data_IF_415666514470
#
_entry.id   IF_415666514470
#
_cell.length_a   1.000
_cell.length_b   1.000
_cell.length_c   1.000
_cell.angle_alpha   90.00
_cell.angle_beta   90.00
_cell.angle_gamma   90.00
#
_symmetry.space_group_name_H-M   'P 1'
#
loop_
_entity.id
_entity.type
_entity.pdbx_description
1 polymer ?
#
# COMPACT_ATOMS: atom_id res chain seq x y z
N UNK A 1 15.08 -31.21 17.14
CA UNK A 1 14.67 -29.52 17.49
C UNK A 1 13.93 -28.90 16.68
N UNK A 2 12.78 -29.06 16.62
CA UNK A 2 11.74 -28.42 15.73
C UNK A 2 11.64 -27.26 15.57
N UNK A 3 11.96 -26.46 14.77
CA UNK A 3 12.07 -25.05 14.20
C UNK A 3 10.49 -25.25 13.35
N UNK A 4 9.36 -24.88 14.17
CA UNK A 4 8.17 -24.48 13.23
C UNK A 4 7.81 -24.09 12.21
N UNK A 5 8.14 -24.43 11.13
CA UNK A 5 7.59 -23.81 9.48
C UNK A 5 6.19 -23.63 10.13
N UNK A 6 6.31 -22.09 10.44
CA UNK A 6 5.05 -20.96 10.89
C UNK A 6 4.32 -21.59 8.99
N UNK A 7 3.41 -22.23 8.54
CA UNK A 7 2.20 -22.29 7.30
C UNK A 7 1.49 -20.90 7.28
N UNK A 8 2.23 -19.92 7.50
CA UNK A 8 1.69 -18.71 7.35
C UNK A 8 1.16 -18.39 6.19
N UNK A 9 0.49 -18.95 5.45
CA UNK A 9 0.31 -18.23 3.63
C UNK A 9 0.05 -16.81 3.42
N UNK A 10 1.12 -16.41 2.67
CA UNK A 10 1.37 -15.09 2.41
C UNK A 10 0.33 -14.50 1.71
N UNK A 11 0.40 -13.06 2.45
CA UNK A 11 -0.73 -12.14 1.40
C UNK A 11 -0.66 -12.33 0.23
N UNK A 12 -1.64 -13.01 -0.60
CA UNK A 12 -2.14 -12.69 -1.89
C UNK A 12 -1.91 -11.33 -2.32
N UNK A 13 -2.19 -10.70 -3.81
CA UNK A 13 -2.41 -9.49 -4.33
C UNK A 13 -3.75 -9.32 -4.48
N UNK A 14 -4.87 -10.03 -4.63
CA UNK A 14 -6.02 -9.75 -4.17
C UNK A 14 -6.43 -9.30 -2.42
N UNK A 15 -5.84 -10.20 -1.78
CA UNK A 15 -5.98 -10.12 -0.46
C UNK A 15 -5.43 -8.56 -0.17
N UNK A 16 -4.42 -8.28 -0.68
CA UNK A 16 -3.87 -6.52 -0.38
C UNK A 16 -4.50 -5.27 -0.88
N UNK A 17 -5.64 -5.67 -1.66
CA UNK A 17 -6.66 -4.76 -2.68
C UNK A 17 -7.31 -4.50 -1.66
N UNK A 18 -7.60 -5.84 -1.04
CA UNK A 18 -9.05 -5.71 0.15
C UNK A 18 -8.71 -4.95 1.62
N UNK A 19 -7.11 -5.39 1.49
CA UNK A 19 -7.31 -4.61 3.08
C UNK A 19 -6.59 -2.87 2.69
N UNK A 20 -6.34 -2.62 1.43
CA UNK A 20 -5.87 -1.52 1.32
C UNK A 20 -7.77 -0.74 1.27
N UNK A 21 -8.54 -1.31 0.67
CA UNK A 21 -9.73 -0.62 -0.18
C UNK A 21 -10.30 -0.81 1.52
N UNK A 22 -10.36 -1.45 2.62
CA UNK A 22 -11.05 -1.38 3.77
C UNK A 22 -10.12 0.04 4.57
N UNK A 23 -8.90 -0.23 5.01
CA UNK A 23 -8.04 1.05 5.29
C UNK A 23 -8.51 2.24 4.68
N UNK A 24 -9.02 2.51 3.63
CA UNK A 24 -9.08 3.81 3.26
C UNK A 24 -9.98 4.47 3.73
N UNK A 25 -10.92 3.37 3.80
CA UNK A 25 -12.74 3.96 3.98
C UNK A 25 -12.45 4.55 5.54
N UNK A 26 -11.46 3.73 6.38
CA UNK A 26 -11.62 4.36 8.08
C UNK A 26 -10.90 6.15 7.93
N UNK A 27 -10.12 6.51 6.76
CA UNK A 27 -9.64 7.75 7.30
C UNK A 27 -10.78 8.93 7.06
N UNK A 28 -10.48 10.06 7.67
CA UNK A 28 -11.34 11.12 8.07
C UNK A 28 -11.70 11.86 6.32
N UNK A 29 -12.80 12.50 6.08
CA UNK A 29 -12.71 12.85 5.00
C UNK A 29 -12.20 14.47 4.88
N UNK A 30 -11.83 14.77 3.67
CA UNK A 30 -11.35 16.10 3.34
C UNK A 30 -10.08 16.35 4.11
N UNK A 31 -9.57 15.10 4.28
CA UNK A 31 -7.71 15.49 4.79
C UNK A 31 -6.91 14.86 3.54
N UNK A 32 -6.06 15.59 2.97
CA UNK A 32 -4.96 15.20 2.14
C UNK A 32 -4.06 14.29 2.69
N UNK A 33 -3.91 13.55 2.17
CA UNK A 33 -2.98 12.09 1.82
C UNK A 33 -2.05 12.31 0.70
N UNK A 34 -0.79 12.73 1.30
CA UNK A 34 0.56 12.13 0.71
C UNK A 34 1.26 11.06 0.50
N UNK A 35 1.63 10.25 -0.70
CA UNK A 35 2.32 9.01 -0.96
C UNK A 35 3.60 9.26 -0.90
N UNK A 36 4.34 8.75 -0.03
CA UNK A 36 6.32 8.42 -1.24
C UNK A 36 6.18 6.86 -1.28
N UNK A 37 6.39 6.76 -2.59
CA UNK A 37 6.37 5.27 -3.16
C UNK A 37 7.51 4.54 -2.91
N UNK A 38 8.04 3.49 -2.64
CA UNK A 38 9.37 3.34 -2.44
C UNK A 38 9.16 1.90 -3.59
N UNK A 39 10.63 1.73 -4.31
CA UNK A 39 10.57 0.52 -4.92
C UNK A 39 9.68 -0.71 -4.70
N UNK A 40 8.29 -1.03 -5.10
CA UNK A 40 7.34 -2.47 -4.94
C UNK A 40 7.85 -3.84 -6.32
N UNK A 41 8.26 -4.81 -5.12
CA UNK A 41 8.33 -5.64 -6.11
C UNK A 41 7.51 -6.78 -5.92
N UNK A 42 6.51 -7.45 -7.29
CA UNK A 42 5.57 -8.63 -7.03
C UNK A 42 3.97 -7.56 -6.63
N UNK A 43 4.21 -6.35 -6.70
CA UNK A 43 2.64 -5.57 -6.56
C UNK A 43 2.36 -4.46 -7.58
N UNK A 44 2.01 -4.62 -8.85
CA UNK A 44 1.54 -3.78 -9.83
C UNK A 44 0.32 -2.93 -9.46
N UNK A 45 -0.45 -3.53 -8.77
CA UNK A 45 -1.75 -2.78 -8.54
C UNK A 45 -1.55 -1.61 -7.39
N UNK A 46 -0.62 -1.88 -6.22
CA UNK A 46 0.03 -0.77 -5.40
C UNK A 46 0.24 0.88 -6.10
N UNK A 47 0.64 1.16 -6.68
CA UNK A 47 1.20 2.38 -7.38
C UNK A 47 0.02 3.22 -7.87
N UNK A 48 -0.96 2.02 -8.83
CA UNK A 48 -2.36 2.73 -9.57
C UNK A 48 -2.99 2.95 -7.89
N UNK A 49 -3.32 2.18 -6.48
CA UNK A 49 -4.24 2.47 -5.97
C UNK A 49 -3.95 3.30 -5.09
N UNK A 50 -2.60 3.49 -4.68
CA UNK A 50 -1.66 4.58 -3.81
C UNK A 50 -2.12 5.68 -4.21
N UNK A 51 -1.76 6.43 -5.86
CA UNK A 51 -2.44 7.37 -6.78
C UNK A 51 -3.46 7.25 -6.79
N UNK A 52 -4.17 6.77 -6.93
CA UNK A 52 -6.02 7.11 -6.54
C UNK A 52 -6.15 7.17 -5.27
N UNK A 53 -5.49 7.33 -4.25
CA UNK A 53 -5.91 7.62 -3.12
C UNK A 53 -5.44 9.09 -2.75
N UNK A 54 -4.21 9.32 -3.67
CA UNK A 54 -3.58 10.33 -3.08
C UNK A 54 -4.25 11.82 -3.69
N UNK A 55 -4.58 11.27 -4.81
CA UNK A 55 -5.31 12.07 -5.84
C UNK A 55 -6.99 12.42 -5.22
N UNK A 56 -7.10 11.62 -4.94
CA UNK A 56 -8.93 11.62 -4.26
C UNK A 56 -9.08 12.20 -3.16
N UNK A 57 -8.19 12.53 -2.56
CA UNK A 57 -8.04 12.92 -1.33
C UNK A 57 -7.36 14.61 -1.41
N UNK A 58 -6.66 14.93 -2.89
CA UNK A 58 -6.19 16.22 -3.09
C UNK A 58 -4.96 16.78 -2.28
N UNK A 59 -4.31 15.35 -2.35
CA UNK A 59 -2.64 14.87 -1.66
C UNK A 59 -2.16 15.07 -2.99
N UNK A 60 -0.43 14.54 -3.27
CA UNK A 60 -0.02 14.12 -4.08
C UNK A 60 1.08 12.92 -3.79
N UNK A 61 1.48 12.01 -4.61
CA UNK A 61 2.07 11.10 -5.17
C UNK A 61 3.67 11.10 -5.83
N UNK A 62 5.08 10.89 -5.28
CA UNK A 62 5.85 10.83 -5.46
C UNK A 62 6.80 9.37 -5.23
N UNK A 63 7.35 8.87 -6.60
CA UNK A 63 8.39 7.19 -6.11
C UNK A 63 9.42 7.98 -5.83
N UNK A 64 9.70 7.34 -4.72
CA UNK A 64 11.11 7.41 -4.37
C UNK A 64 12.17 6.78 -4.10
N UNK A 65 13.83 6.69 -4.23
CA UNK A 65 14.52 5.84 -4.59
C UNK A 65 14.04 4.88 -3.20
N UNK A 66 15.24 3.24 -3.03
CA UNK A 66 14.97 2.55 -2.02
C UNK A 66 15.44 3.20 -0.84
N UNK A 67 16.52 4.21 -1.24
CA UNK A 67 17.56 4.83 -0.04
C UNK A 67 16.92 6.07 0.62
N UNK A 68 15.37 6.53 0.02
CA UNK A 68 15.08 7.39 1.07
C UNK A 68 14.85 6.93 2.14
N UNK A 69 14.27 8.11 3.35
CA UNK A 69 14.82 9.37 2.68
C UNK A 69 16.32 9.68 2.62
#
# INVERSE_FOLDING_TARGET
MDDVATNRATVTGPQRVRMFQSATRELPGGVPVNVLLYPLEGDYEASILYWALAYGSGGSMISVSRDWP
#
